data_IF_222467044279
#
_entry.id   IF_222467044279
#
_cell.length_a   1.000
_cell.length_b   1.000
_cell.length_c   1.000
_cell.angle_alpha   90.00
_cell.angle_beta   90.00
_cell.angle_gamma   90.00
#
_symmetry.space_group_name_H-M   'P 1'
#
loop_
_entity.id
_entity.type
_entity.pdbx_description
1 polymer ?
#
# COMPACT_ATOMS: atom_id res chain seq x y z
N UNK A 1 -5.97 10.40 18.70
CA UNK A 1 -4.43 10.02 18.92
C UNK A 1 -3.54 11.31 18.29
N UNK A 2 -2.39 11.65 19.37
CA UNK A 2 -1.63 12.95 18.88
C UNK A 2 -0.47 12.38 18.89
N UNK A 3 0.35 12.06 18.37
CA UNK A 3 2.22 11.38 18.84
C UNK A 3 2.75 12.46 17.90
N UNK A 4 4.35 12.69 17.93
CA UNK A 4 5.23 12.76 17.14
C UNK A 4 6.18 12.25 17.34
N UNK A 5 6.85 11.85 15.73
CA UNK A 5 7.99 10.99 16.22
C UNK A 5 9.17 11.85 14.96
N UNK A 6 10.62 11.77 15.83
CA UNK A 6 11.84 12.33 15.30
C UNK A 6 12.15 11.77 13.87
N UNK A 7 12.93 12.41 12.91
CA UNK A 7 13.11 11.59 11.55
C UNK A 7 14.33 10.39 12.08
N UNK A 8 14.14 9.24 11.17
CA UNK A 8 15.12 7.98 11.19
C UNK A 8 16.60 8.89 10.82
N UNK A 9 17.32 8.07 11.21
CA UNK A 9 18.95 7.96 10.95
C UNK A 9 19.24 8.50 9.08
N UNK A 10 17.72 7.52 8.49
CA UNK A 10 17.94 7.70 7.42
C UNK A 10 17.30 8.45 6.45
N UNK A 11 16.39 9.25 7.04
CA UNK A 11 15.53 10.29 7.11
C UNK A 11 16.00 11.64 7.36
N UNK A 12 17.42 11.83 8.25
CA UNK A 12 18.19 12.99 8.88
C UNK A 12 19.69 13.03 7.98
N UNK A 13 20.44 11.70 7.82
CA UNK A 13 21.22 12.20 7.04
C UNK A 13 21.29 11.80 5.29
N UNK A 14 21.85 12.81 5.09
CA UNK A 14 21.79 12.97 3.20
C UNK A 14 22.43 11.90 2.69
N UNK A 15 23.56 11.30 2.83
CA UNK A 15 24.45 10.29 2.54
C UNK A 15 25.32 9.82 3.59
N UNK A 16 25.16 9.05 4.56
CA UNK A 16 25.94 8.38 5.31
C UNK A 16 27.09 7.73 4.76
N UNK A 17 27.12 7.04 3.27
CA UNK A 17 28.05 6.59 2.77
C UNK A 17 29.42 7.28 2.48
N UNK A 18 28.43 8.51 1.89
CA UNK A 18 29.64 9.42 1.28
C UNK A 18 29.96 10.87 1.89
N UNK A 19 29.56 10.75 3.22
CA UNK A 19 29.45 12.69 4.03
C UNK A 19 28.74 12.39 5.17
N UNK A 20 29.04 13.20 6.43
CA UNK A 20 28.98 13.09 7.67
C UNK A 20 27.65 14.03 7.88
N UNK A 21 26.57 14.69 7.10
CA UNK A 21 26.16 15.62 6.66
C UNK A 21 24.44 15.32 6.99
N UNK A 22 23.58 16.24 7.83
CA UNK A 22 22.55 16.20 7.82
C UNK A 22 21.65 16.99 6.93
N UNK A 23 20.25 17.00 6.37
CA UNK A 23 19.55 17.52 5.74
C UNK A 23 19.30 19.12 6.58
N UNK A 24 19.06 19.76 6.41
CA UNK A 24 18.78 21.25 6.45
C UNK A 24 17.30 21.22 7.65
N UNK A 25 17.56 21.93 8.46
CA UNK A 25 16.19 21.96 9.99
C UNK A 25 15.65 20.95 9.66
N UNK A 26 16.18 19.56 9.74
CA UNK A 26 15.51 18.11 10.29
C UNK A 26 14.04 18.61 11.10
N UNK A 27 12.68 18.29 11.08
CA UNK A 27 11.54 18.37 11.42
C UNK A 27 11.28 17.24 12.23
N UNK A 28 10.26 17.19 13.00
CA UNK A 28 9.20 16.00 13.67
C UNK A 28 8.61 15.91 13.23
N UNK A 29 8.24 14.66 12.50
CA UNK A 29 6.83 14.28 12.10
C UNK A 29 5.64 14.50 13.54
N UNK A 30 4.51 14.77 12.58
CA UNK A 30 3.39 15.10 13.70
C UNK A 30 2.29 13.91 13.28
N UNK A 31 1.69 13.38 14.14
CA UNK A 31 0.56 12.61 13.88
C UNK A 31 -0.66 12.73 14.57
N UNK A 32 -2.05 12.71 13.94
CA UNK A 32 -3.03 13.11 14.52
C UNK A 32 -4.07 12.29 14.00
N UNK A 33 -4.82 11.19 14.68
CA UNK A 33 -5.64 10.46 14.18
C UNK A 33 -7.19 10.63 14.96
N UNK A 34 -7.96 10.82 14.17
CA UNK A 34 -9.46 10.75 15.11
C UNK A 34 -10.07 9.42 14.26
N UNK A 35 -10.98 8.51 15.27
CA UNK A 35 -11.71 7.39 14.66
C UNK A 35 -12.82 7.06 15.38
N UNK A 36 -14.18 7.02 14.47
CA UNK A 36 -15.73 6.57 14.91
C UNK A 36 -15.98 5.67 14.75
N UNK A 37 -16.78 4.76 15.73
CA UNK A 37 -17.23 3.36 15.50
C UNK A 37 -18.05 3.03 15.84
N UNK A 38 -19.19 2.24 15.14
CA UNK A 38 -20.19 1.33 16.16
C UNK A 38 -20.29 -0.34 15.78
N UNK A 39 -20.60 -1.01 16.62
CA UNK A 39 -20.35 -2.14 16.78
C UNK A 39 -21.60 -2.95 17.47
N UNK A 40 -22.26 -3.73 16.34
CA UNK A 40 -23.65 -4.10 17.24
C UNK A 40 -22.97 -5.93 17.33
N UNK A 41 -23.32 -6.41 17.95
CA UNK A 41 -23.54 -7.98 18.15
C UNK A 41 -24.55 -8.45 18.87
N UNK A 42 -25.29 -9.31 17.68
CA UNK A 42 -26.14 -10.33 17.99
C UNK A 42 -26.08 -11.92 17.79
N UNK A 43 -26.83 -12.82 18.10
CA UNK A 43 -26.11 -14.19 17.68
C UNK A 43 -26.24 -14.64 16.11
N UNK A 44 -27.05 -13.78 15.17
CA UNK A 44 -27.46 -14.30 13.85
C UNK A 44 -26.88 -13.13 13.06
N UNK A 45 -26.14 -12.17 13.59
CA UNK A 45 -25.07 -10.80 13.02
C UNK A 45 -24.29 -9.79 13.53
N UNK A 46 -23.55 -9.77 13.33
CA UNK A 46 -22.37 -9.05 13.51
C UNK A 46 -21.99 -8.02 12.86
N UNK A 47 -21.97 -6.50 13.01
CA UNK A 47 -21.48 -5.71 12.38
C UNK A 47 -20.61 -4.77 12.79
N UNK A 48 -19.35 -4.36 12.24
CA UNK A 48 -18.60 -3.13 12.69
C UNK A 48 -18.56 -2.20 11.70
N UNK A 49 -18.62 -0.86 12.00
CA UNK A 49 -18.40 -0.04 11.19
C UNK A 49 -17.33 1.18 11.76
N UNK A 50 -16.61 1.40 11.50
CA UNK A 50 -15.51 2.48 11.57
C UNK A 50 -15.37 3.70 10.36
N UNK A 51 -15.37 4.85 10.66
CA UNK A 51 -15.07 5.93 10.04
C UNK A 51 -13.12 6.61 10.42
N UNK A 52 -12.64 6.58 9.75
CA UNK A 52 -11.65 7.58 10.31
C UNK A 52 -10.62 8.65 9.44
N UNK A 53 -10.03 9.49 9.95
CA UNK A 53 -9.39 10.38 9.53
C UNK A 53 -7.90 10.33 10.60
N UNK A 54 -6.70 10.18 9.30
CA UNK A 54 -5.52 10.18 9.79
C UNK A 54 -4.52 11.37 8.90
N UNK A 55 -3.98 12.16 9.78
CA UNK A 55 -3.22 13.32 9.42
C UNK A 55 -1.81 12.79 9.66
N UNK A 56 -0.54 12.50 9.08
CA UNK A 56 1.14 13.20 8.86
C UNK A 56 1.25 14.22 8.26
N UNK A 57 1.96 15.47 9.22
CA UNK A 57 2.75 16.21 8.86
C UNK A 57 3.78 16.36 8.99
N UNK A 58 4.87 17.38 8.34
CA UNK A 58 6.09 17.46 8.55
C UNK A 58 7.49 16.60 7.97
N UNK A 59 6.42 15.01 7.64
CA UNK A 59 7.27 13.96 7.17
C UNK A 59 8.45 14.70 6.42
N UNK A 60 9.61 14.00 6.31
CA UNK A 60 10.83 13.95 5.47
C UNK A 60 11.14 12.47 5.12
N UNK A 61 11.03 12.32 3.79
CA UNK A 61 11.48 11.46 2.76
C UNK A 61 13.09 11.74 2.44
N UNK A 62 14.21 10.44 2.47
CA UNK A 62 15.48 11.34 1.28
C UNK A 62 15.59 10.17 0.43
N UNK A 63 15.33 10.16 -1.14
CA UNK A 63 15.52 9.41 -2.32
C UNK A 63 16.64 10.12 -3.02
N UNK A 64 17.34 8.92 -3.46
CA UNK A 64 18.66 8.63 -3.96
C UNK A 64 18.55 8.18 -5.20
N UNK A 65 19.36 8.85 -6.41
CA UNK A 65 19.14 8.37 -7.77
C UNK A 65 19.88 9.10 -8.62
N UNK A 66 20.33 8.74 -9.81
CA UNK A 66 20.55 9.90 -11.09
C UNK A 66 19.41 10.64 -11.39
N UNK A 67 20.34 11.74 -11.37
CA UNK A 67 19.44 13.18 -11.64
C UNK A 67 19.83 13.23 -13.02
N UNK A 68 19.15 13.07 -14.09
CA UNK A 68 18.73 13.52 -15.20
C UNK A 68 18.47 15.25 -15.93
N UNK A 69 18.16 15.85 -14.83
CA UNK A 69 18.07 17.96 -15.09
C UNK A 69 19.67 17.93 -15.47
N UNK A 70 19.90 18.87 -16.50
CA UNK A 70 20.66 19.71 -17.15
C UNK A 70 21.60 20.29 -15.82
N UNK A 71 20.90 20.41 -14.94
CA UNK A 71 21.62 21.15 -14.07
C UNK A 71 22.44 20.32 -12.63
N UNK A 72 22.02 19.34 -13.26
CA UNK A 72 22.82 17.68 -11.84
C UNK A 72 23.78 16.95 -12.77
N UNK A 73 22.85 16.27 -13.74
CA UNK A 73 23.92 15.07 -14.59
C UNK A 73 24.64 14.09 -13.76
N UNK A 74 24.05 13.67 -12.62
CA UNK A 74 24.99 13.27 -11.21
C UNK A 74 23.77 12.29 -10.20
N UNK A 75 24.66 11.54 -9.80
CA UNK A 75 23.69 10.86 -8.58
C UNK A 75 23.51 11.93 -7.40
N UNK A 76 22.38 12.62 -6.72
CA UNK A 76 21.87 13.49 -5.85
C UNK A 76 21.25 12.59 -4.85
N UNK A 77 20.72 13.16 -3.69
CA UNK A 77 20.03 13.05 -2.01
C UNK A 77 19.00 14.11 -2.65
N UNK A 78 17.86 13.45 -3.00
CA UNK A 78 16.49 14.11 -2.62
C UNK A 78 15.94 14.47 -1.59
N UNK A 79 16.33 15.15 -1.18
CA UNK A 79 15.79 15.27 0.66
C UNK A 79 14.27 15.99 0.36
N UNK A 80 13.32 15.32 0.24
CA UNK A 80 11.86 15.70 0.29
C UNK A 80 11.14 15.93 1.48
N UNK A 81 10.73 17.10 2.27
CA UNK A 81 10.87 17.92 3.65
C UNK A 81 9.32 18.18 3.33
N UNK A 82 8.91 18.58 4.61
CA UNK A 82 7.67 19.29 5.07
C UNK A 82 6.57 18.36 4.16
N UNK A 83 6.55 17.05 4.06
CA UNK A 83 5.54 16.36 3.43
C UNK A 83 4.26 16.03 4.46
N UNK A 84 3.06 16.55 4.28
CA UNK A 84 1.71 16.31 4.41
C UNK A 84 1.06 15.28 3.80
N UNK A 85 0.62 14.09 4.39
CA UNK A 85 -0.34 13.24 4.14
C UNK A 85 -1.88 12.85 4.86
N UNK A 86 -2.55 12.56 3.82
CA UNK A 86 -4.32 12.67 5.00
C UNK A 86 -4.48 11.00 4.53
N UNK A 87 -4.75 10.52 5.23
CA UNK A 87 -5.53 9.22 5.18
C UNK A 87 -6.89 9.36 5.69
N UNK A 88 -8.31 8.76 4.78
CA UNK A 88 -9.33 9.15 5.40
C UNK A 88 -10.29 7.70 4.94
N UNK A 89 -11.05 7.23 5.40
CA UNK A 89 -12.04 6.15 5.15
C UNK A 89 -12.70 5.42 5.92
N UNK A 90 -13.09 4.64 5.13
CA UNK A 90 -14.33 4.44 6.25
C UNK A 90 -14.26 2.36 5.69
N UNK A 91 -14.91 2.06 6.81
CA UNK A 91 -14.68 0.72 7.21
C UNK A 91 -15.87 -0.51 7.69
N UNK A 92 -16.28 -1.20 6.80
CA UNK A 92 -17.74 -1.99 7.07
C UNK A 92 -17.18 -3.40 7.40
N UNK A 93 -17.76 -4.40 8.25
CA UNK A 93 -17.37 -5.49 8.38
C UNK A 93 -18.83 -6.35 9.02
N UNK A 94 -19.13 -6.82 8.18
CA UNK A 94 -20.88 -8.08 8.59
C UNK A 94 -20.07 -9.29 8.51
N UNK A 95 -20.73 -9.99 9.94
CA UNK A 95 -20.82 -11.36 9.79
C UNK A 95 -22.70 -11.91 10.17
N UNK A 96 -23.21 -12.69 9.29
CA UNK A 96 -24.82 -13.30 9.46
C UNK A 96 -24.20 -14.56 9.22
N UNK A 97 -25.18 -14.98 10.13
CA UNK A 97 -25.15 -16.49 10.56
C UNK A 97 -26.15 -16.74 9.88
N UNK A 98 -26.23 -17.98 9.11
CA UNK A 98 -27.77 -18.12 7.86
C UNK A 98 -28.31 -19.20 9.01
N UNK A 99 -27.83 -20.26 8.98
CA UNK A 99 -27.87 -21.44 9.75
C UNK A 99 -26.59 -21.64 10.56
N UNK A 100 -26.82 -22.94 11.41
CA UNK A 100 -25.43 -23.55 12.01
C UNK A 100 -24.60 -24.06 11.65
N UNK A 101 -24.68 -24.15 10.22
CA UNK A 101 -23.69 -24.69 9.25
C UNK A 101 -23.33 -23.50 8.04
N UNK A 102 -23.80 -22.79 7.87
CA UNK A 102 -23.73 -21.76 7.28
C UNK A 102 -23.17 -19.93 7.49
N UNK A 103 -22.71 -19.56 7.35
CA UNK A 103 -22.50 -18.09 7.62
C UNK A 103 -22.04 -17.39 6.18
N UNK A 104 -22.18 -15.91 6.30
CA UNK A 104 -21.72 -15.17 5.26
C UNK A 104 -21.01 -13.82 6.06
N UNK A 105 -20.01 -14.19 5.31
CA UNK A 105 -19.00 -12.61 5.80
C UNK A 105 -18.95 -11.47 4.50
N UNK A 106 -18.86 -10.36 4.93
CA UNK A 106 -18.62 -9.33 3.74
C UNK A 106 -17.79 -8.24 5.04
N UNK A 107 -16.68 -7.80 4.19
CA UNK A 107 -15.80 -6.43 4.76
C UNK A 107 -15.70 -5.83 3.41
N UNK A 108 -15.65 -4.27 3.61
CA UNK A 108 -15.36 -3.19 2.70
C UNK A 108 -14.30 -2.45 2.82
N UNK A 109 -13.58 -1.62 2.78
CA UNK A 109 -12.79 -0.76 2.81
C UNK A 109 -12.77 0.38 1.91
N UNK A 110 -13.25 1.24 2.39
CA UNK A 110 -13.05 2.34 1.28
C UNK A 110 -12.42 3.83 2.10
N UNK A 111 -11.37 4.00 1.45
CA UNK A 111 -10.62 5.06 1.98
C UNK A 111 -10.03 5.75 0.44
N UNK A 112 -9.13 6.97 1.28
CA UNK A 112 -8.11 7.41 0.27
C UNK A 112 -7.08 8.01 1.35
N UNK A 113 -5.89 7.79 0.33
CA UNK A 113 -4.32 8.43 1.00
C UNK A 113 -3.96 9.01 0.04
N UNK A 114 -3.60 10.54 0.72
CA UNK A 114 -3.15 11.54 -0.95
C UNK A 114 -2.38 12.67 0.03
N UNK A 115 -1.57 13.41 -0.61
CA UNK A 115 -0.86 14.38 -0.28
C UNK A 115 -1.39 15.57 -0.21
N UNK A 116 -1.10 16.44 1.35
CA UNK A 116 -2.36 17.38 1.64
C UNK A 116 -1.54 18.67 1.16
N UNK A 117 -0.08 18.87 0.58
CA UNK A 117 0.29 20.14 0.33
C UNK A 117 1.54 19.94 -0.51
N UNK A 118 2.08 20.88 -0.85
CA UNK A 118 3.14 21.31 -1.76
C UNK A 118 4.65 21.25 -1.26
N UNK A 119 5.28 19.95 -0.67
CA UNK A 119 6.25 19.74 -0.10
C UNK A 119 7.91 20.81 -1.01
N UNK A 120 8.37 21.26 0.00
CA UNK A 120 9.71 21.04 -0.67
C UNK A 120 11.04 20.39 -0.43
N UNK A 121 11.93 20.61 -1.50
CA UNK A 121 12.92 19.42 -1.84
C UNK A 121 14.02 20.27 -1.73
N UNK A 122 15.17 19.63 -0.91
CA UNK A 122 16.51 19.75 -0.85
C UNK A 122 17.34 18.96 -1.70
N UNK A 123 17.95 19.52 -3.04
CA UNK A 123 18.37 18.05 -4.27
C UNK A 123 20.40 18.54 -3.82
N UNK A 124 20.89 17.91 -3.52
CA UNK A 124 22.29 17.95 -3.44
C UNK A 124 23.14 16.74 -4.03
N UNK A 125 24.17 17.32 -4.48
CA UNK A 125 24.76 16.25 -5.64
C UNK A 125 25.95 15.62 -4.55
N UNK A 126 25.62 14.13 -5.06
CA UNK A 126 26.80 12.96 -4.26
C UNK A 126 27.94 13.23 -4.04
N UNK A 127 28.48 13.59 -5.13
CA UNK A 127 30.35 13.91 -5.83
C UNK A 127 30.80 14.95 -5.48
N UNK A 128 29.86 16.26 -4.59
CA UNK A 128 30.28 17.38 -4.50
C UNK A 128 29.34 17.65 -2.99
N UNK A 129 30.59 17.53 -2.04
CA UNK A 129 30.45 17.87 -0.56
C UNK A 129 30.39 19.39 -0.34
N UNK A 130 30.26 20.43 -1.13
CA UNK A 130 30.94 21.69 -0.76
C UNK A 130 30.22 22.67 -1.55
N UNK A 131 29.04 22.24 -2.34
CA UNK A 131 27.71 22.87 -2.63
C UNK A 131 26.43 23.12 -1.65
N UNK A 132 26.29 24.26 -2.25
CA UNK A 132 25.25 24.14 -1.67
C UNK A 132 23.56 23.96 -2.04
N UNK A 133 22.71 23.26 -1.13
CA UNK A 133 21.42 22.50 -1.75
C UNK A 133 20.36 23.27 -2.38
N UNK A 134 19.97 22.81 -3.58
CA UNK A 134 19.05 23.42 -4.76
C UNK A 134 18.23 23.05 -4.11
N UNK A 135 17.13 24.27 -3.67
CA UNK A 135 16.05 24.03 -2.68
C UNK A 135 14.59 24.04 -4.30
N UNK A 136 13.88 23.43 -4.42
CA UNK A 136 12.64 23.34 -5.47
C UNK A 136 11.19 23.32 -4.32
N UNK A 137 10.22 23.08 -4.86
CA UNK A 137 9.03 23.10 -4.50
C UNK A 137 8.81 22.04 -5.38
N UNK A 138 7.42 21.00 -4.60
CA UNK A 138 6.87 20.13 -5.60
C UNK A 138 5.71 20.43 -5.43
N UNK A 139 5.01 19.98 -6.16
CA UNK A 139 3.80 19.80 -6.94
C UNK A 139 3.34 18.81 -6.18
N UNK A 140 2.96 17.88 -5.32
CA UNK A 140 2.03 16.95 -5.08
C UNK A 140 1.05 17.46 -4.20
N UNK A 141 0.33 18.08 -4.44
CA UNK A 141 -0.63 18.48 -3.42
C UNK A 141 -2.16 17.81 -4.47
N UNK A 142 -2.92 16.73 -3.52
CA UNK A 142 -3.91 15.87 -4.45
C UNK A 142 -3.12 14.87 -4.86
N UNK A 143 -2.14 13.87 -5.18
CA UNK A 143 -1.66 12.98 -5.35
C UNK A 143 -1.80 12.18 -4.50
N UNK A 144 -2.26 11.09 -5.38
CA UNK A 144 -2.52 9.99 -4.41
C UNK A 144 -1.07 9.08 -3.77
N UNK A 145 -1.37 8.64 -2.46
CA UNK A 145 -0.18 7.48 -1.97
C UNK A 145 -0.31 6.36 -2.46
N UNK A 146 1.01 5.37 -2.93
CA UNK A 146 1.12 4.27 -3.55
C UNK A 146 0.59 3.12 -2.10
N UNK A 147 0.08 3.13 -1.42
CA UNK A 147 -0.05 2.44 -0.14
C UNK A 147 -1.16 1.07 -0.29
N UNK A 148 -1.10 0.74 -1.48
CA UNK A 148 -2.03 -0.52 -2.44
C UNK A 148 -3.20 0.13 -2.41
N UNK A 149 -4.22 -0.82 -2.84
CA UNK A 149 -5.57 -0.58 -3.01
C UNK A 149 -6.33 0.52 -2.31
N UNK A 150 -6.66 1.33 -2.74
CA UNK A 150 -7.56 2.45 -1.69
C UNK A 150 -9.35 1.66 -1.67
N UNK A 151 -9.63 1.04 -2.27
CA UNK A 151 -10.75 0.24 -2.54
C UNK A 151 -10.12 -1.14 -2.37
N UNK A 152 -10.79 -1.73 -0.72
CA UNK A 152 -10.90 -3.50 -1.05
C UNK A 152 -12.06 -3.78 -0.03
N UNK A 153 -12.54 -5.00 -1.19
CA UNK A 153 -13.62 -5.60 -0.35
C UNK A 153 -13.83 -7.20 -0.69
N UNK A 154 -14.68 -7.64 -0.10
CA UNK A 154 -14.63 -9.22 -0.05
C UNK A 154 -16.16 -9.72 0.69
N UNK A 155 -16.37 -10.54 -0.42
CA UNK A 155 -17.62 -11.41 -0.21
C UNK A 155 -17.08 -13.14 0.38
N UNK A 156 -17.49 -13.98 1.55
CA UNK A 156 -17.03 -14.85 1.92
C UNK A 156 -17.98 -15.66 2.45
N UNK A 157 -18.52 -16.92 1.93
CA UNK A 157 -19.67 -17.92 2.19
C UNK A 157 -18.64 -19.32 2.90
N UNK A 158 -19.08 -19.37 3.85
CA UNK A 158 -18.54 -20.19 5.23
C UNK A 158 -19.36 -21.11 5.51
N UNK A 159 -19.08 -22.56 4.98
CA UNK A 159 -19.60 -23.73 5.73
C UNK A 159 -19.05 -24.67 6.17
N UNK A 160 -19.83 -25.26 7.57
CA UNK A 160 -19.12 -25.81 8.40
C UNK A 160 -20.23 -26.84 8.48
N UNK A 161 -19.69 -29.01 8.28
CA UNK A 161 -20.57 -29.92 8.78
C UNK A 161 -20.57 -29.77 9.93
N UNK A 162 -21.47 -30.71 10.31
CA UNK A 162 -21.02 -31.31 11.70
C UNK A 162 -20.65 -32.57 11.87
N UNK A 163 -20.60 -33.23 10.48
CA UNK A 163 -19.12 -34.11 10.28
C UNK A 163 -17.51 -33.92 10.15
N UNK A 164 -17.59 -32.36 10.98
CA UNK A 164 -16.44 -31.95 10.88
C UNK A 164 -15.26 -31.43 9.86
N UNK A 165 -15.97 -31.23 8.69
CA UNK A 165 -15.87 -30.51 7.40
C UNK A 165 -15.99 -29.18 7.23
N UNK A 166 -14.80 -28.58 6.94
CA UNK A 166 -15.27 -26.80 6.27
C UNK A 166 -14.97 -26.63 5.29
N UNK A 167 -15.79 -25.63 4.91
CA UNK A 167 -15.49 -24.67 2.94
C UNK A 167 -15.67 -23.31 3.49
N UNK A 168 -15.02 -22.77 2.98
CA UNK A 168 -15.08 -21.45 2.84
C UNK A 168 -14.73 -20.82 1.34
N UNK A 169 -15.47 -20.31 0.27
CA UNK A 169 -15.10 -19.69 -0.64
C UNK A 169 -14.82 -17.69 -0.88
N UNK A 170 -14.11 -16.88 -0.90
CA UNK A 170 -14.05 -15.67 -0.60
C UNK A 170 -14.07 -15.07 -2.46
N UNK A 171 -14.41 -14.41 -2.00
CA UNK A 171 -14.58 -12.76 -3.53
C UNK A 171 -13.85 -11.93 -3.44
N UNK A 172 -12.80 -11.44 -3.65
CA UNK A 172 -11.86 -10.37 -3.43
C UNK A 172 -12.24 -9.51 -4.51
N UNK A 173 -12.38 -7.86 -4.13
CA UNK A 173 -12.52 -6.75 -5.66
C UNK A 173 -11.17 -5.72 -4.88
N UNK A 174 -10.55 -5.36 -5.53
CA UNK A 174 -9.40 -4.30 -5.25
C UNK A 174 -9.57 -3.19 -6.58
N UNK A 175 -9.48 -1.72 -5.92
CA UNK A 175 -9.56 -0.87 -7.20
C UNK A 175 -8.87 0.29 -6.45
N UNK A 176 -9.18 1.24 -7.59
CA UNK A 176 -8.07 2.64 -6.91
C UNK A 176 -6.77 2.11 -6.63
N UNK A 177 -5.84 1.38 -6.77
CA UNK A 177 -4.84 1.63 -6.65
C UNK A 177 -3.84 2.13 -7.30
N UNK A 178 -2.96 2.97 -6.91
CA UNK A 178 -2.59 4.28 -7.47
C UNK A 178 -0.81 4.15 -7.41
N UNK A 179 -0.04 4.24 -8.31
CA UNK A 179 1.52 4.17 -9.00
C UNK A 179 1.94 5.32 -7.75
N UNK A 180 2.93 5.07 -7.65
CA UNK A 180 3.77 6.45 -6.36
C UNK A 180 4.72 6.70 -7.84
N UNK A 181 4.18 8.19 -7.16
CA UNK A 181 4.72 9.33 -8.63
C UNK A 181 6.03 9.53 -8.21
N UNK A 182 7.02 10.08 -9.09
CA UNK A 182 8.14 10.49 -8.95
C UNK A 182 8.04 12.27 -8.57
N UNK A 183 8.24 12.53 -7.46
CA UNK A 183 8.37 13.69 -7.08
C UNK A 183 8.90 15.03 -8.32
N UNK A 184 10.15 15.07 -8.43
CA UNK A 184 11.00 15.49 -9.83
C UNK A 184 10.67 15.43 -10.99
N UNK A 185 9.41 15.00 -11.34
CA UNK A 185 7.99 14.91 -12.66
C UNK A 185 7.14 16.13 -12.29
N UNK A 186 6.96 16.44 -10.82
CA UNK A 186 6.06 17.55 -10.34
C UNK A 186 6.83 18.38 -9.52
N UNK A 187 7.72 19.23 -10.75
CA UNK A 187 8.58 20.13 -10.76
C UNK A 187 8.30 21.33 -11.66
N UNK A 188 8.46 22.79 -11.21
CA UNK A 188 8.40 23.31 -12.92
C UNK A 188 9.44 23.27 -13.47
N UNK A 189 10.47 22.41 -12.84
CA UNK A 189 11.89 22.51 -14.10
C UNK A 189 11.20 20.74 -15.22
N UNK A 190 10.60 20.50 -14.71
CA UNK A 190 10.35 19.18 -15.47
C UNK A 190 9.25 19.15 -16.45
N UNK A 191 8.71 20.49 -16.64
CA UNK A 191 7.35 21.29 -17.44
C UNK A 191 7.50 21.83 -18.53
N UNK A 192 8.94 22.73 -17.67
CA UNK A 192 9.14 24.32 -18.40
C UNK A 192 9.16 24.15 -20.15
N UNK A 193 9.71 22.98 -20.48
CA UNK A 193 10.10 22.75 -22.07
C UNK A 193 8.24 22.31 -22.49
N UNK A 194 7.59 22.19 -21.79
CA UNK A 194 6.65 21.43 -22.43
C UNK A 194 5.40 22.63 -22.56
N UNK A 195 4.27 22.65 -23.51
CA UNK A 195 3.57 23.27 -24.00
C UNK A 195 2.28 23.16 -22.69
N UNK A 196 1.67 24.08 -21.83
CA UNK A 196 0.70 23.77 -21.17
C UNK A 196 -0.54 23.02 -21.98
N UNK A 197 -1.08 22.08 -21.58
CA UNK A 197 -2.17 21.14 -22.14
C UNK A 197 -1.64 19.99 -22.87
N UNK A 198 -1.07 20.26 -23.82
CA UNK A 198 -0.31 19.15 -24.52
C UNK A 198 -0.37 17.90 -24.16
N UNK A 199 -0.62 16.40 -25.01
CA UNK A 199 -0.92 15.27 -24.54
C UNK A 199 0.54 15.01 -23.55
N UNK A 200 1.75 15.45 -23.84
CA UNK A 200 2.89 15.31 -23.28
C UNK A 200 2.89 16.03 -21.81
N UNK A 201 2.63 17.07 -21.54
CA UNK A 201 2.09 17.64 -20.53
C UNK A 201 1.29 16.78 -19.56
N UNK A 202 0.30 16.67 -19.81
CA UNK A 202 -0.47 15.92 -19.38
C UNK A 202 -0.10 14.52 -18.63
N UNK A 203 0.62 13.86 -19.84
CA UNK A 203 1.08 12.27 -19.53
C UNK A 203 2.14 12.73 -18.53
N UNK A 204 2.64 14.03 -18.30
CA UNK A 204 4.16 13.72 -17.20
C UNK A 204 2.99 13.81 -15.64
N UNK A 205 2.32 14.89 -15.94
CA UNK A 205 1.44 15.27 -14.80
C UNK A 205 0.55 14.22 -14.54
N UNK A 206 -0.41 13.22 -15.02
CA UNK A 206 -1.29 12.67 -14.52
C UNK A 206 -0.84 11.68 -13.83
N UNK A 207 -1.40 11.10 -12.29
CA UNK A 207 -1.34 9.85 -12.29
C UNK A 207 -1.88 8.80 -12.95
N UNK A 208 -0.87 7.61 -12.55
CA UNK A 208 -1.39 6.12 -13.13
C UNK A 208 -2.34 5.45 -11.92
N UNK A 209 -3.51 4.98 -12.24
CA UNK A 209 -3.76 4.01 -11.76
C UNK A 209 -3.73 2.44 -12.11
N UNK A 210 -3.42 2.12 -11.54
CA UNK A 210 -3.63 0.09 -12.09
C UNK A 210 -4.72 -0.22 -12.17
N UNK A 211 -5.08 -1.15 -12.96
CA UNK A 211 -6.03 -1.48 -13.20
C UNK A 211 -7.03 -2.59 -12.37
N UNK A 212 -8.39 -2.21 -11.93
CA UNK A 212 -8.84 -3.03 -11.05
C UNK A 212 -9.08 -4.64 -11.36
N UNK A 213 -9.13 -5.19 -10.11
CA UNK A 213 -8.73 -6.64 -9.84
C UNK A 213 -9.39 -7.16 -9.34
N UNK A 214 -9.68 -9.00 -9.33
CA UNK A 214 -10.88 -9.59 -8.46
C UNK A 214 -9.78 -11.02 -8.25
N UNK A 215 -9.85 -11.64 -7.38
CA UNK A 215 -9.48 -12.55 -6.89
C UNK A 215 -10.26 -13.31 -5.94
N UNK A 216 -10.38 -14.57 -6.70
CA UNK A 216 -11.86 -16.00 -5.89
C UNK A 216 -10.64 -16.55 -4.98
N UNK A 217 -10.70 -16.83 -3.26
CA UNK A 217 -9.78 -17.87 -2.72
C UNK A 217 -11.04 -19.18 -2.23
N UNK A 218 -10.65 -20.02 -2.40
CA UNK A 218 -11.49 -20.87 -1.89
C UNK A 218 -10.49 -22.66 -1.10
N UNK A 219 -11.29 -22.87 -0.03
CA UNK A 219 -10.48 -23.10 1.69
C UNK A 219 -11.65 -24.48 1.49
N UNK A 220 -10.49 -25.76 1.50
CA UNK A 220 -11.28 -26.92 2.72
C UNK A 220 -10.47 -27.60 3.02
N UNK A 221 -11.27 -27.91 4.46
CA UNK A 221 -10.75 -29.09 5.44
C UNK A 221 -11.50 -29.63 6.25
N UNK A 222 -10.92 -30.62 7.09
CA UNK A 222 -11.71 -31.30 7.37
C UNK A 222 -10.46 -31.86 9.23
N UNK A 223 -11.23 -32.04 10.15
CA UNK A 223 -10.78 -32.19 11.39
C UNK A 223 -11.11 -33.71 11.88
N UNK A 224 -10.20 -34.47 12.61
CA UNK A 224 -10.03 -35.70 12.50
C UNK A 224 -9.72 -35.99 14.15
N UNK A 225 -10.68 -36.40 15.28
CA UNK A 225 -10.52 -36.71 16.45
C UNK A 225 -9.47 -37.90 16.71
N UNK A 226 -7.87 -37.87 16.84
CA UNK A 226 -7.01 -38.52 16.83
C UNK A 226 -7.36 -39.77 17.81
N UNK A 227 -7.93 -39.63 19.06
CA UNK A 227 -8.67 -40.99 19.85
C UNK A 227 -9.13 -42.03 19.25
N UNK A 228 -9.85 -41.84 18.27
CA UNK A 228 -10.93 -42.34 17.38
C UNK A 228 -9.91 -43.53 16.34
N UNK A 229 -8.77 -43.24 16.02
CA UNK A 229 -8.11 -44.10 15.20
C UNK A 229 -6.84 -44.55 16.00
N UNK A 230 -6.32 -44.08 17.01
CA UNK A 230 -5.02 -44.40 18.29
C UNK A 230 -5.48 -44.20 19.48
N UNK A 231 -6.10 -45.34 20.02
CA UNK A 231 -6.33 -45.65 21.78
C UNK A 231 -5.54 -45.32 22.73
N UNK A 232 -4.60 -44.74 22.09
CA UNK A 232 -2.68 -44.71 23.44
C UNK A 232 -3.13 -42.74 23.20
N UNK A 233 -4.16 -42.22 22.86
CA UNK A 233 -4.00 -40.49 22.61
C UNK A 233 -4.76 -39.71 23.38
N UNK A 234 -4.50 -39.18 23.88
CA UNK A 234 -5.13 -38.06 24.79
C UNK A 234 -7.09 -38.21 23.72
N UNK A 235 -7.82 -38.01 24.52
CA UNK A 235 -9.45 -37.73 24.30
C UNK A 235 -9.55 -36.13 23.28
N UNK A 236 -8.81 -35.46 23.61
CA UNK A 236 -8.40 -33.76 23.33
C UNK A 236 -7.50 -33.56 21.96
N UNK A 237 -7.12 -34.76 21.43
CA UNK A 237 -6.54 -34.65 20.44
C UNK A 237 -7.18 -34.81 19.43
N UNK A 238 -6.89 -33.83 18.95
CA UNK A 238 -7.41 -33.36 16.91
C UNK A 238 -6.31 -32.87 15.78
N UNK A 239 -6.59 -33.81 15.14
CA UNK A 239 -5.85 -33.32 13.63
C UNK A 239 -6.53 -32.53 12.52
N UNK A 240 -6.34 -31.96 12.10
CA UNK A 240 -6.76 -30.51 11.64
C UNK A 240 -5.70 -30.78 10.38
N UNK A 241 -6.37 -30.60 9.04
CA UNK A 241 -6.13 -30.78 7.74
C UNK A 241 -7.00 -29.67 6.87
N UNK A 242 -6.20 -28.66 6.06
CA UNK A 242 -6.63 -27.22 5.62
C UNK A 242 -6.02 -27.30 4.16
N UNK A 243 -6.85 -27.52 3.11
CA UNK A 243 -6.43 -27.26 1.70
C UNK A 243 -6.98 -25.99 1.16
N UNK A 244 -6.65 -25.42 0.64
CA UNK A 244 -6.90 -23.97 0.00
C UNK A 244 -6.18 -23.15 -1.31
N UNK A 245 -6.99 -22.90 -2.06
CA UNK A 245 -6.30 -22.34 -3.43
C UNK A 245 -6.62 -20.89 -3.20
N UNK A 246 -5.33 -19.86 -3.34
CA UNK A 246 -5.68 -18.82 -3.73
C UNK A 246 -5.62 -18.04 -5.42
N UNK A 247 -6.42 -17.08 -5.59
CA UNK A 247 -6.51 -17.13 -6.87
C UNK A 247 -7.04 -17.70 -7.78
N UNK A 248 -7.79 -19.00 -7.58
CA UNK A 248 -8.58 -19.96 -8.59
C UNK A 248 -8.75 -19.69 -9.66
N UNK A 249 -8.88 -18.82 -10.42
CA UNK A 249 -8.43 -18.65 -11.83
C UNK A 249 -7.96 -18.06 -12.03
N UNK A 250 -6.44 -17.88 -11.38
CA UNK A 250 -5.18 -17.61 -11.75
C UNK A 250 -4.94 -16.10 -13.01
N UNK A 251 -5.51 -15.40 -12.44
CA UNK A 251 -6.08 -13.93 -12.55
C UNK A 251 -4.30 -13.23 -12.64
N UNK A 252 -3.77 -13.64 -13.54
CA UNK A 252 -1.96 -13.47 -13.56
C UNK A 252 -1.53 -11.14 -13.97
N UNK A 253 -2.63 -10.71 -14.47
CA UNK A 253 -2.41 -9.42 -14.54
C UNK A 253 -3.19 -8.77 -13.51
N UNK A 254 -2.51 -9.03 -12.13
CA UNK A 254 -2.99 -8.38 -10.74
C UNK A 254 -1.67 -7.11 -10.75
N UNK A 255 -1.84 -5.78 -10.82
CA UNK A 255 -0.57 -5.05 -10.75
C UNK A 255 -1.18 -4.42 -8.92
N UNK A 256 -0.38 -5.46 -8.02
CA UNK A 256 -0.49 -4.60 -6.91
C UNK A 256 0.35 -3.21 -6.31
N UNK A 257 1.17 -3.12 -6.93
CA UNK A 257 1.69 -1.31 -7.15
C UNK A 257 2.99 -1.57 -7.99
N UNK A 258 3.64 -0.09 -7.91
CA UNK A 258 4.61 0.16 -8.99
C UNK A 258 4.82 1.78 -8.49
N UNK A 259 5.72 1.85 -9.29
CA UNK A 259 6.44 3.54 -9.20
C UNK A 259 7.05 4.23 -10.34
N UNK A 260 6.55 5.03 -10.54
CA UNK A 260 7.56 6.17 -11.83
C UNK A 260 9.00 5.74 -11.55
N UNK A 261 9.67 5.79 -12.33
CA UNK A 261 10.87 5.74 -11.93
C UNK A 261 11.34 7.07 -12.09
N UNK A 262 12.66 7.70 -10.60
CA UNK A 262 13.00 8.45 -10.13
C UNK A 262 13.68 9.31 -11.30
N UNK A 263 14.42 8.95 -12.25
CA UNK A 263 14.79 9.39 -13.29
C UNK A 263 13.70 9.89 -14.59
N UNK A 264 13.98 11.30 -15.10
CA UNK A 264 13.09 12.24 -16.21
C UNK A 264 13.68 12.40 -17.11
N UNK A 265 13.37 12.60 -18.35
CA UNK A 265 13.72 13.05 -19.43
C UNK A 265 13.04 14.68 -19.58
N UNK A 266 14.39 15.46 -19.19
CA UNK A 266 13.86 16.96 -18.81
C UNK A 266 13.86 17.39 -20.50
N UNK A 267 14.98 16.99 -21.39
CA UNK A 267 15.06 17.74 -22.85
C UNK A 267 13.39 17.45 -23.32
N UNK A 268 12.64 16.67 -23.53
CA UNK A 268 11.86 16.37 -24.28
C UNK A 268 10.43 15.70 -23.64
N UNK A 269 10.74 15.77 -22.32
CA UNK A 269 9.29 14.94 -21.69
C UNK A 269 8.72 13.56 -22.13
N UNK A 270 10.15 12.67 -22.62
CA UNK A 270 9.36 11.65 -22.84
C UNK A 270 9.62 10.55 -22.01
N UNK A 271 7.84 10.44 -21.25
CA UNK A 271 8.23 9.27 -20.35
C UNK A 271 8.45 7.77 -20.43
N UNK A 272 8.56 7.30 -21.48
CA UNK A 272 8.87 6.19 -21.86
C UNK A 272 10.58 6.10 -22.29
N UNK A 273 11.51 6.90 -21.80
CA UNK A 273 12.76 7.23 -21.99
C UNK A 273 12.73 6.03 -20.01
N UNK A 274 11.88 6.37 -19.54
CA UNK A 274 12.07 5.71 -18.28
C UNK A 274 11.18 5.48 -17.90
N UNK A 275 10.86 4.08 -18.48
CA UNK A 275 8.59 3.77 -17.65
C UNK A 275 8.88 3.02 -16.76
N UNK A 276 7.13 3.10 -16.32
CA UNK A 276 7.16 2.76 -15.35
C UNK A 276 7.40 1.75 -14.70
N UNK A 277 7.39 1.48 -13.56
CA UNK A 277 8.05 -0.26 -13.22
C UNK A 277 6.64 -0.75 -11.90
N UNK A 278 6.11 -2.29 -12.22
CA UNK A 278 5.13 -2.64 -11.73
C UNK A 278 5.25 -4.16 -10.75
N UNK A 279 4.95 -4.03 -9.35
CA UNK A 279 4.95 -5.32 -9.01
C UNK A 279 3.84 -6.07 -9.27
N UNK A 280 3.96 -7.25 -9.35
CA UNK A 280 2.43 -8.00 -10.17
C UNK A 280 2.79 -8.95 -8.87
N UNK A 281 1.04 -9.17 -8.41
CA UNK A 281 0.75 -10.06 -7.61
C UNK A 281 1.09 -11.69 -8.27
N UNK A 282 1.03 -12.59 -7.26
CA UNK A 282 0.69 -14.29 -7.82
C UNK A 282 0.03 -14.64 -8.32
N UNK A 283 0.13 -15.12 -9.37
CA UNK A 283 -1.22 -16.03 -10.04
C UNK A 283 -1.66 -17.28 -8.97
N UNK A 284 -2.20 -18.41 -9.17
CA UNK A 284 -2.90 -19.32 -9.19
C UNK A 284 -1.72 -19.85 -7.65
N UNK A 285 -2.27 -19.74 -6.70
CA UNK A 285 -1.15 -20.79 -5.37
C UNK A 285 -1.67 -21.14 -4.07
N UNK A 286 -1.35 -22.56 -4.19
CA UNK A 286 -1.45 -23.84 -3.05
C UNK A 286 -1.23 -23.59 -1.69
N UNK A 287 -2.36 -24.18 -0.90
CA UNK A 287 -1.56 -24.15 0.51
C UNK A 287 -2.24 -25.79 0.71
N UNK A 288 -1.47 -26.20 2.10
CA UNK A 288 -1.83 -27.05 2.89
C UNK A 288 -1.39 -27.08 3.86
N UNK A 289 -2.41 -27.22 5.04
CA UNK A 289 -2.15 -26.87 6.44
C UNK A 289 -2.44 -28.28 6.98
N UNK A 290 -1.32 -28.96 8.07
CA UNK A 290 -1.82 -29.31 9.01
C UNK A 290 -1.27 -30.00 10.51
N UNK A 291 -2.32 -29.46 11.44
CA UNK A 291 -2.66 -28.61 12.77
C UNK A 291 -2.42 -29.73 13.52
N UNK A 292 -1.89 -30.38 14.82
CA UNK A 292 -2.44 -31.38 15.50
C UNK A 292 -2.72 -30.54 16.75
N UNK A 293 -3.67 -30.46 17.54
CA UNK A 293 -4.15 -30.19 19.11
C UNK A 293 -4.21 -30.85 19.93
N UNK A 294 -3.12 -31.04 21.29
CA UNK A 294 -3.30 -32.61 22.30
C UNK A 294 -4.00 -31.49 23.75
#
# INVERSE_FOLDING_TARGET
>A
MIGADAPTVDNTFISPRTRNSAILDPTTQNMSSAEMGYLKRAPKLNIRAVGYVSDIKDATEIKRFYNDDPNFQTFVNYALQHVNMRFIGTELAVNAVINPSLSITAAAAIGQAFYTNRPTVSVTRDNDTNQIPVSRQVYLENYYLASGPQTATTLGFNYKSKSYWFANVNFNYFARNYIDVNPDRRTAQAIDLLTPGSEKWNNVLNQEVAPTFFTTDLSIGKSFLVNKLLRNVPRSTMLYFNLGISNLFNNTNIINGGFEQLRYDFSGGNENKFPRKYFYGLGRNYFINISLKF
#
